data_IF_837541730333
#
_entry.id   IF_837541730333
#
_cell.length_a   1.000
_cell.length_b   1.000
_cell.length_c   1.000
_cell.angle_alpha   90.00
_cell.angle_beta   90.00
_cell.angle_gamma   90.00
#
_symmetry.space_group_name_H-M   'P 1'
#
loop_
_entity.id
_entity.type
_entity.pdbx_description
1 polymer ?
#
# COMPACT_ATOMS: atom_id res chain seq x y z
N UNK A 1 -22.03 7.28 17.90
CA UNK A 1 -21.32 6.78 16.95
C UNK A 1 -20.74 7.48 16.43
N UNK A 2 -19.02 7.30 16.95
CA UNK A 2 -18.33 8.08 16.61
C UNK A 2 -17.63 8.00 15.09
N UNK A 3 -17.54 9.07 14.45
CA UNK A 3 -16.89 9.09 12.86
C UNK A 3 -15.30 8.40 13.13
N UNK A 4 -15.12 7.81 12.41
CA UNK A 4 -14.26 6.29 11.71
C UNK A 4 -13.08 7.76 11.01
N UNK A 5 -12.25 7.77 11.61
CA UNK A 5 -11.10 8.76 11.85
C UNK A 5 -10.36 7.81 10.91
N UNK A 6 -9.98 7.37 9.94
CA UNK A 6 -9.25 7.23 9.05
C UNK A 6 -7.68 7.50 9.33
N UNK A 7 -7.70 8.23 10.18
CA UNK A 7 -5.97 8.33 10.31
C UNK A 7 -5.29 7.72 11.59
N UNK A 8 -4.49 6.83 10.42
CA UNK A 8 -3.28 6.14 11.28
C UNK A 8 -3.08 6.76 11.88
N UNK A 9 -2.66 6.22 13.43
CA UNK A 9 -1.68 6.68 14.50
C UNK A 9 -0.66 7.12 13.82
N UNK A 10 -0.02 8.05 14.85
CA UNK A 10 1.15 8.78 14.43
C UNK A 10 2.23 7.80 15.06
N UNK A 11 1.77 7.42 15.85
CA UNK A 11 2.98 5.65 16.23
C UNK A 11 3.27 5.12 14.86
N UNK A 12 1.68 4.92 14.60
CA UNK A 12 1.69 3.12 13.20
C UNK A 12 2.65 4.30 12.04
N UNK A 13 2.02 5.25 12.08
CA UNK A 13 2.95 6.03 10.44
C UNK A 13 4.58 6.04 10.71
N UNK A 14 4.65 6.69 12.01
CA UNK A 14 6.94 6.13 12.68
C UNK A 14 6.88 4.89 12.22
N UNK A 15 6.09 3.89 12.52
CA UNK A 15 6.81 2.45 12.54
C UNK A 15 6.74 2.10 10.47
N UNK A 16 5.81 2.28 10.00
CA UNK A 16 5.89 2.40 8.22
C UNK A 16 6.75 3.27 7.82
N UNK A 17 7.00 4.40 7.94
CA UNK A 17 8.15 5.01 7.50
C UNK A 17 9.61 4.21 8.17
N UNK A 18 9.51 3.80 9.53
CA UNK A 18 11.07 3.09 9.61
C UNK A 18 11.08 1.62 9.11
N UNK A 19 10.16 0.96 8.48
CA UNK A 19 9.57 -0.09 7.81
C UNK A 19 10.29 0.33 6.22
N UNK A 20 9.92 1.43 5.86
CA UNK A 20 9.71 1.65 4.31
C UNK A 20 11.48 2.28 4.51
N UNK A 21 11.99 2.64 5.33
CA UNK A 21 13.67 2.84 4.95
C UNK A 21 14.39 1.46 5.64
N UNK A 22 14.22 0.68 6.19
CA UNK A 22 14.34 -1.05 5.69
C UNK A 22 14.43 -1.58 4.62
N UNK A 23 13.35 -1.48 3.85
CA UNK A 23 12.55 -2.10 2.56
C UNK A 23 13.72 -1.27 1.39
N UNK A 24 13.56 -0.22 1.70
CA UNK A 24 14.69 1.00 0.41
C UNK A 24 16.01 0.36 0.53
N UNK A 25 16.42 -0.22 2.16
CA UNK A 25 17.92 -0.94 2.14
C UNK A 25 17.79 -2.41 1.48
N UNK A 26 17.00 -2.70 1.52
CA UNK A 26 17.02 -4.70 1.03
C UNK A 26 16.49 -4.30 -0.90
N UNK A 27 16.91 -3.05 -1.37
CA UNK A 27 16.50 -2.79 -2.64
C UNK A 27 15.12 -2.36 -3.43
N UNK A 28 14.20 -1.78 -2.59
CA UNK A 28 12.64 -1.33 -2.99
C UNK A 28 12.86 0.19 -2.91
N UNK A 29 13.83 0.95 -3.13
CA UNK A 29 14.51 2.24 -3.23
C UNK A 29 12.95 3.17 -3.82
N UNK A 30 12.36 2.62 -5.03
CA UNK A 30 10.90 3.34 -5.21
C UNK A 30 10.18 3.15 -4.73
N UNK A 31 9.95 2.58 -3.73
CA UNK A 31 8.66 1.85 -2.71
C UNK A 31 8.40 3.53 -2.13
N UNK A 32 7.00 3.66 -1.89
CA UNK A 32 6.28 5.08 -1.76
C UNK A 32 5.68 4.62 -0.15
N UNK A 33 5.85 5.60 0.53
CA UNK A 33 4.98 5.42 1.77
C UNK A 33 3.38 4.80 1.49
N UNK A 34 2.65 5.56 1.08
CA UNK A 34 1.29 5.28 0.47
C UNK A 34 1.41 3.85 -0.04
N UNK A 35 2.06 3.70 -1.34
CA UNK A 35 2.18 2.13 -1.83
C UNK A 35 2.14 0.89 -0.46
N UNK A 36 2.99 1.35 0.26
CA UNK A 36 3.28 0.28 1.40
C UNK A 36 1.85 -0.08 2.77
N UNK A 37 1.24 1.45 2.48
CA UNK A 37 -0.28 1.48 3.35
C UNK A 37 -1.12 0.86 2.61
N UNK A 38 -1.18 1.20 1.34
CA UNK A 38 -1.83 -0.01 0.25
C UNK A 38 -1.84 -1.02 0.05
N UNK A 39 -0.68 -1.65 0.53
CA UNK A 39 -0.47 -3.04 0.29
C UNK A 39 -0.61 -3.58 1.85
N UNK A 40 -0.30 -2.74 2.95
CA UNK A 40 -0.47 -3.12 4.46
C UNK A 40 -2.47 -3.47 4.54
N UNK A 41 -2.94 -2.59 3.98
CA UNK A 41 -4.82 -2.46 3.95
C UNK A 41 -4.74 -3.69 3.11
N UNK A 42 -4.49 -4.01 2.00
CA UNK A 42 -4.76 -4.99 1.11
C UNK A 42 -4.44 -6.18 1.84
N UNK A 43 -3.17 -6.34 2.68
CA UNK A 43 -2.78 -8.22 2.82
C UNK A 43 -3.33 -8.03 4.58
N UNK A 44 -3.01 -6.98 5.43
CA UNK A 44 -3.10 -8.01 6.65
C UNK A 44 -4.42 -6.82 7.03
N UNK A 45 -4.41 -5.94 7.02
CA UNK A 45 -5.53 -4.62 7.52
C UNK A 45 -7.19 -4.98 6.60
N UNK A 46 -6.81 -5.58 5.85
CA UNK A 46 -8.16 -5.73 4.63
C UNK A 46 -9.66 -5.76 5.72
N UNK A 47 -9.80 -6.66 7.04
CA UNK A 47 -10.28 -6.52 8.01
C UNK A 47 -10.55 -5.40 8.69
N UNK A 48 -9.50 -4.64 8.47
CA UNK A 48 -9.53 -3.60 9.70
C UNK A 48 -7.90 -3.37 10.19
N UNK A 49 -7.91 -2.35 11.00
CA UNK A 49 -6.11 -2.38 11.36
C UNK A 49 -6.36 -2.91 12.87
N UNK A 50 -5.48 -3.22 13.65
CA UNK A 50 -5.75 -3.49 15.20
C UNK A 50 -5.50 -2.83 15.63
N UNK A 51 -6.28 -2.51 16.82
CA UNK A 51 -6.97 -1.53 17.96
C UNK A 51 -5.19 -1.15 18.73
N UNK A 52 -4.69 -2.43 18.90
CA UNK A 52 -3.08 -1.92 19.50
C UNK A 52 -2.17 -1.62 19.01
N UNK A 53 -1.48 -0.40 19.40
CA UNK A 53 0.11 -0.30 18.22
C UNK A 53 1.07 -1.14 18.31
N UNK A 54 1.30 -2.47 19.40
CA UNK A 54 1.89 -3.41 19.15
C UNK A 54 1.65 -4.13 17.91
N UNK A 55 0.15 -4.73 18.12
CA UNK A 55 0.04 -5.74 16.88
C UNK A 55 0.04 -4.82 15.62
N UNK A 56 0.00 -3.76 15.19
CA UNK A 56 0.13 -3.19 14.20
C UNK A 56 1.68 -3.47 13.59
N UNK A 57 2.66 -2.85 14.66
CA UNK A 57 4.09 -3.06 14.34
C UNK A 57 4.19 -4.14 14.35
N UNK A 58 4.00 -5.43 14.50
CA UNK A 58 4.48 -6.55 14.80
C UNK A 58 3.47 -6.94 13.02
N UNK A 59 2.40 -6.45 12.25
CA UNK A 59 2.21 -6.89 11.44
C UNK A 59 2.71 -6.35 10.24
N UNK A 60 3.30 -4.97 10.45
CA UNK A 60 4.02 -3.63 9.82
C UNK A 60 5.51 -4.22 9.58
N UNK A 61 6.18 -5.20 10.48
CA UNK A 61 7.64 -6.07 10.72
C UNK A 61 7.51 -7.07 10.09
N UNK A 62 6.55 -7.79 10.26
CA UNK A 62 6.33 -9.10 9.79
C UNK A 62 6.00 -9.19 8.32
N UNK A 63 5.53 -8.36 7.44
CA UNK A 63 5.61 -8.20 6.17
C UNK A 63 6.96 -8.52 4.83
N UNK A 64 6.91 -9.35 4.24
CA UNK A 64 8.26 -9.29 4.02
C UNK A 64 8.10 -8.95 2.28
N UNK A 65 9.50 -8.85 1.65
CA UNK A 65 9.57 -7.26 0.53
C UNK A 65 8.58 -8.41 -0.61
N UNK A 66 9.05 -10.09 -0.41
CA UNK A 66 8.59 -10.70 -1.85
C UNK A 66 6.71 -10.38 -1.99
N UNK A 67 6.27 -10.50 -0.68
CA UNK A 67 4.63 -10.02 -0.61
C UNK A 67 4.12 -8.92 -0.66
N UNK A 68 4.90 -8.01 -0.44
CA UNK A 68 4.88 -6.15 -1.09
C UNK A 68 5.15 -6.38 -2.83
N UNK A 69 5.97 -6.86 -3.72
CA UNK A 69 6.04 -7.02 -5.01
C UNK A 69 5.58 -7.61 -4.98
N UNK A 70 4.88 -9.07 -5.09
CA UNK A 70 3.59 -9.41 -5.28
C UNK A 70 2.37 -8.69 -5.15
N UNK A 71 1.77 -7.90 -4.31
CA UNK A 71 0.92 -7.04 -4.25
C UNK A 71 0.76 -6.38 -5.31
N UNK A 72 1.99 -5.57 -5.37
CA UNK A 72 2.24 -4.26 -5.76
C UNK A 72 1.99 -4.80 -7.56
N UNK A 73 2.86 -5.97 -7.97
CA UNK A 73 2.24 -6.13 -9.25
C UNK A 73 1.03 -6.35 -9.81
N UNK A 74 0.30 -7.46 -8.92
CA UNK A 74 -1.19 -7.67 -9.00
C UNK A 74 -1.94 -6.33 -9.12
N UNK A 75 -1.63 -5.32 -8.18
CA UNK A 75 -2.20 -4.25 -8.20
C UNK A 75 -2.15 -3.53 -9.85
N UNK A 76 -0.63 -3.43 -10.42
CA UNK A 76 -0.02 -2.95 -11.42
C UNK A 76 -1.00 -3.12 -12.77
N UNK A 77 -1.40 -4.60 -13.03
CA UNK A 77 -2.09 -5.24 -13.79
C UNK A 77 -3.79 -5.32 -13.23
N UNK A 78 -4.23 -5.01 -12.39
CA UNK A 78 -5.32 -4.74 -12.66
C UNK A 78 -6.00 -3.19 -13.20
N UNK A 79 -5.08 -2.31 -12.31
CA UNK A 79 -5.08 -0.47 -12.68
C UNK A 79 -4.44 -0.84 -14.30
N UNK A 80 -3.79 -1.52 -14.72
CA UNK A 80 -3.10 -1.38 -16.54
C UNK A 80 -4.35 -2.19 -17.08
N UNK A 81 -5.74 -2.97 -16.42
CA UNK A 81 -6.83 -3.84 -17.14
C UNK A 81 -7.75 -2.97 -16.68
N UNK A 82 -8.47 -2.03 -15.81
CA UNK A 82 -8.80 -0.94 -15.44
C UNK A 82 -8.94 -0.06 -16.45
N UNK A 83 -7.82 0.52 -16.67
CA UNK A 83 -7.45 1.57 -17.97
C UNK A 83 -7.92 1.09 -19.63
N UNK A 84 -9.09 0.10 -19.19
CA UNK A 84 -9.14 -0.28 -20.87
C UNK A 84 -9.82 0.69 -22.02
N UNK A 85 -8.99 0.84 -22.92
CA UNK A 85 -8.78 1.42 -24.29
C UNK A 85 -9.96 2.85 -24.58
N UNK A 86 -11.16 3.35 -23.77
CA UNK A 86 -12.15 4.22 -23.92
C UNK A 86 -10.91 5.18 -23.49
N UNK A 87 -9.64 5.80 -23.09
CA UNK A 87 -8.58 6.52 -22.57
C UNK A 87 -7.59 6.74 -23.95
N UNK A 88 -7.54 5.51 -24.70
CA UNK A 88 -7.19 5.91 -26.01
C UNK A 88 -7.86 5.93 -27.09
N UNK A 89 -8.87 6.02 -27.18
CA UNK A 89 -9.88 6.72 -27.89
C UNK A 89 -10.02 7.84 -28.38
N UNK A 90 -9.89 8.37 -27.26
CA UNK A 90 -9.46 10.48 -26.79
C UNK A 90 -8.11 10.47 -27.46
N UNK A 91 -7.19 10.09 -27.59
CA UNK A 91 -5.94 10.07 -27.70
C UNK A 91 -4.97 10.00 -29.17
N UNK A 92 -6.19 8.91 -30.07
CA UNK A 92 -6.08 8.37 -31.15
C UNK A 92 -7.02 8.96 -32.26
N UNK A 93 -8.24 9.58 -31.83
CA UNK A 93 -9.40 9.90 -32.34
C UNK A 93 -9.11 11.71 -32.42
N UNK A 94 -8.13 11.99 -33.12
CA UNK A 94 -7.53 13.12 -33.89
C UNK A 94 -8.73 13.97 -34.24
N UNK A 95 -8.66 15.62 -33.57
CA UNK A 95 -9.11 17.02 -33.84
C UNK A 95 -8.23 17.08 -35.37
#
# INVERSE_FOLDING_TARGET
>A
MEAKDSSISMQTQIALQVKLFQLHREGLERLTLTQLIDTMNGLRWRKGQPKSLNACVDDIFSISKEEIVIYLSKKAIIDGYSSKLSDFEDLIGGN
#
